data_IF_419461170377
#
_entry.id   IF_419461170377
#
_cell.length_a   1.000
_cell.length_b   1.000
_cell.length_c   1.000
_cell.angle_alpha   90.00
_cell.angle_beta   90.00
_cell.angle_gamma   90.00
#
_symmetry.space_group_name_H-M   'P 1'
#
loop_
_entity.id
_entity.type
_entity.pdbx_description
1 polymer ?
#
# COMPACT_ATOMS: atom_id res chain seq x y z
N UNK A 1 -13.02 14.35 -3.08
CA UNK A 1 -12.18 15.01 -1.83
C UNK A 1 -10.91 14.93 -1.93
N UNK A 2 -10.00 15.80 -1.64
CA UNK A 2 -8.59 15.87 -1.35
C UNK A 2 -7.75 16.18 -0.34
N UNK A 3 -6.69 15.10 0.16
CA UNK A 3 -6.10 14.78 1.29
C UNK A 3 -4.39 15.21 0.62
N UNK A 4 -4.27 15.99 2.02
CA UNK A 4 -2.56 16.46 1.57
C UNK A 4 -1.95 16.12 2.80
N UNK A 5 -0.69 15.23 2.58
CA UNK A 5 0.80 14.34 3.69
C UNK A 5 1.79 14.44 3.77
N UNK A 6 2.32 15.36 4.32
CA UNK A 6 3.47 15.43 4.16
C UNK A 6 4.22 14.24 4.95
N UNK A 7 5.17 13.91 3.94
CA UNK A 7 5.66 12.63 4.43
C UNK A 7 7.54 13.15 5.11
N UNK A 8 7.51 12.54 5.98
CA UNK A 8 8.89 12.63 6.35
C UNK A 8 10.15 11.77 5.80
N UNK A 9 11.34 12.20 5.66
CA UNK A 9 12.15 11.32 5.06
C UNK A 9 12.02 10.04 5.43
N UNK A 10 12.58 9.47 6.39
CA UNK A 10 12.47 8.42 7.66
C UNK A 10 11.26 8.00 6.89
N UNK A 11 10.19 8.38 7.06
CA UNK A 11 8.84 7.90 6.72
C UNK A 11 8.94 7.18 5.22
N UNK A 12 9.44 7.77 4.47
CA UNK A 12 9.35 7.43 2.68
C UNK A 12 10.31 6.73 2.95
N UNK A 13 11.14 6.85 3.30
CA UNK A 13 12.04 5.72 2.88
C UNK A 13 11.72 4.24 3.52
N UNK A 14 11.16 4.37 4.74
CA UNK A 14 10.89 2.82 5.27
C UNK A 14 9.27 2.84 4.11
N UNK A 15 8.44 3.31 3.08
CA UNK A 15 7.89 2.93 2.93
C UNK A 15 8.19 2.48 1.51
N UNK A 16 9.37 3.24 1.05
CA UNK A 16 10.24 2.41 -0.11
C UNK A 16 10.88 1.35 0.14
N UNK A 17 11.08 0.86 1.46
CA UNK A 17 12.02 -0.26 1.63
C UNK A 17 10.56 -1.48 1.65
N UNK A 18 9.57 -0.95 2.24
CA UNK A 18 8.55 -2.10 2.34
C UNK A 18 7.99 -2.28 1.04
N UNK A 19 8.13 -1.60 0.03
CA UNK A 19 7.67 -1.76 -1.42
C UNK A 19 8.23 -2.76 -2.27
N UNK A 20 10.32 -1.83 -2.06
CA UNK A 20 10.93 -3.13 -2.47
C UNK A 20 11.01 -4.84 -2.53
N UNK A 21 10.16 -5.31 -0.72
CA UNK A 21 10.21 -6.27 -0.17
C UNK A 21 9.03 -7.00 -1.01
N UNK A 22 7.74 -5.99 -1.13
CA UNK A 22 6.67 -6.52 -1.45
C UNK A 22 6.59 -6.90 -3.60
N UNK A 23 7.29 -6.04 -4.05
CA UNK A 23 7.34 -6.30 -5.18
C UNK A 23 7.61 -7.40 -5.73
N UNK A 24 8.23 -8.29 -4.96
CA UNK A 24 8.90 -9.51 -4.92
C UNK A 24 7.78 -10.64 -4.91
N UNK A 25 6.78 -10.34 -4.39
CA UNK A 25 5.64 -11.46 -3.94
C UNK A 25 4.15 -11.32 -4.42
N UNK A 26 4.29 -9.95 -4.85
CA UNK A 26 2.97 -9.03 -4.95
C UNK A 26 3.04 -8.32 -6.60
N UNK A 27 1.96 -7.94 -7.08
CA UNK A 27 2.32 -6.90 -8.30
C UNK A 27 1.44 -6.12 -8.25
N UNK A 28 0.57 -5.50 -6.88
CA UNK A 28 0.12 -4.73 -6.26
C UNK A 28 0.48 -4.05 -5.06
N UNK A 29 0.02 -3.03 -4.54
CA UNK A 29 -0.11 -2.56 -3.03
C UNK A 29 -1.67 -1.87 -3.21
N UNK A 30 -2.40 -2.97 -2.27
CA UNK A 30 -3.72 -2.13 -1.87
C UNK A 30 -3.89 -1.88 -0.15
N UNK A 31 -3.81 -0.60 0.11
CA UNK A 31 -3.89 -0.48 1.12
C UNK A 31 -5.01 0.52 1.88
N UNK A 32 -5.90 0.07 2.84
CA UNK A 32 -6.81 0.86 3.19
C UNK A 32 -7.00 1.27 4.91
N UNK A 33 -6.86 2.66 4.71
CA UNK A 33 -7.43 3.25 6.18
C UNK A 33 -5.81 2.74 6.45
N UNK A 34 -4.18 3.12 5.96
CA UNK A 34 -3.22 3.04 6.45
C UNK A 34 -2.73 1.74 6.55
N UNK A 35 -3.06 0.87 5.85
CA UNK A 35 -3.15 -0.90 6.44
C UNK A 35 -3.28 -1.38 5.11
N UNK A 36 -1.94 -1.94 5.09
CA UNK A 36 -2.10 -3.29 3.88
C UNK A 36 -2.33 -4.59 4.20
N UNK A 37 -3.28 -5.46 3.68
CA UNK A 37 -3.26 -6.93 4.39
C UNK A 37 -3.31 -7.39 3.00
N UNK A 38 -2.85 -8.08 1.94
CA UNK A 38 -2.99 -8.57 0.92
C UNK A 38 -2.49 -10.38 0.62
N UNK A 39 -2.75 -11.30 0.14
CA UNK A 39 -2.01 -12.32 -0.34
C UNK A 39 -0.88 -12.01 -1.17
N UNK A 40 0.01 -12.52 -1.50
CA UNK A 40 1.13 -13.20 -1.79
C UNK A 40 0.59 -13.47 -3.57
N UNK A 41 1.52 -13.14 -4.81
CA UNK A 41 1.22 -13.62 -5.90
C UNK A 41 0.86 -15.67 -5.89
N UNK A 42 1.52 -16.24 -5.29
CA UNK A 42 0.95 -17.48 -5.17
C UNK A 42 0.21 -18.31 -4.22
N UNK A 43 -0.35 -17.03 -3.89
CA UNK A 43 -1.37 -17.66 -2.76
C UNK A 43 -0.59 -18.04 -0.78
N UNK A 44 0.63 -18.39 -0.82
CA UNK A 44 1.08 -19.10 0.17
C UNK A 44 1.13 -18.07 1.44
N UNK A 45 1.14 -16.99 1.37
CA UNK A 45 1.51 -15.94 2.77
C UNK A 45 0.86 -14.88 2.40
N UNK A 46 0.77 -14.33 3.66
CA UNK A 46 -0.17 -12.77 3.60
C UNK A 46 0.58 -11.31 4.34
N UNK A 47 1.12 -10.49 3.38
CA UNK A 47 1.58 -9.77 4.24
C UNK A 47 0.62 -8.65 4.17
N UNK A 48 0.92 -8.05 6.11
CA UNK A 48 0.71 -7.09 6.99
C UNK A 48 1.26 -6.36 7.00
N UNK A 49 1.35 -4.93 6.87
CA UNK A 49 2.36 -3.72 6.86
C UNK A 49 1.10 -2.15 7.28
N UNK A 50 1.71 -2.03 8.47
CA UNK A 50 1.23 -1.18 8.84
C UNK A 50 1.72 0.42 8.56
N UNK A 51 1.61 0.82 7.39
CA UNK A 51 1.76 2.36 6.84
C UNK A 51 0.93 3.89 7.65
N UNK A 52 0.38 3.89 8.37
CA UNK A 52 -0.34 4.58 9.20
C UNK A 52 0.78 5.50 9.30
N UNK A 53 1.61 5.43 9.88
CA UNK A 53 3.03 6.58 9.89
C UNK A 53 3.09 7.52 8.61
N UNK A 54 2.64 6.82 7.24
CA UNK A 54 3.02 7.61 5.86
C UNK A 54 1.97 8.10 5.65
N UNK A 55 0.64 7.60 5.75
CA UNK A 55 -0.63 8.06 4.79
C UNK A 55 -1.67 7.82 6.12
N UNK A 56 -1.39 7.90 7.06
CA UNK A 56 -2.58 8.12 8.17
C UNK A 56 -3.44 7.22 7.45
N UNK A 57 -5.00 7.38 7.67
CA UNK A 57 -6.16 6.57 7.52
C UNK A 57 -6.16 6.57 5.74
N UNK A 58 -5.58 7.17 5.48
CA UNK A 58 -6.15 7.18 3.23
C UNK A 58 -5.86 5.90 2.98
N UNK A 59 -6.24 5.67 1.80
CA UNK A 59 -6.41 4.81 0.97
C UNK A 59 -5.68 4.77 -0.09
N UNK A 60 -4.89 3.71 -0.61
CA UNK A 60 -4.05 4.04 -1.79
C UNK A 60 -3.93 2.70 -2.27
N UNK A 61 -4.31 2.66 -3.61
CA UNK A 61 -3.93 1.22 -4.56
C UNK A 61 -3.00 1.56 -5.34
N UNK A 62 -1.92 0.80 -5.54
CA UNK A 62 -1.11 0.69 -6.90
C UNK A 62 -0.93 -0.64 -7.54
N UNK A 63 -1.33 -0.30 -8.89
CA UNK A 63 -1.43 -1.94 -9.72
C UNK A 63 0.40 -1.33 -10.06
N UNK A 64 0.59 -2.34 -10.85
CA UNK A 64 2.39 -3.13 -11.54
C UNK A 64 3.36 -2.04 -10.31
N UNK A 65 3.40 -2.91 -9.53
CA UNK A 65 4.01 -2.30 -8.13
C UNK A 65 5.43 -1.98 -8.71
N UNK A 66 6.05 -2.52 -9.65
CA UNK A 66 7.71 -2.58 -9.59
C UNK A 66 7.53 -1.33 -10.70
N UNK A 67 6.71 -0.81 -11.47
CA UNK A 67 6.69 0.29 -12.05
C UNK A 67 7.02 1.23 -11.38
N UNK A 68 6.00 1.69 -10.21
CA UNK A 68 5.42 2.64 -10.04
C UNK A 68 6.55 2.76 -8.52
N UNK A 69 7.32 2.08 -8.18
CA UNK A 69 8.18 1.69 -7.06
C UNK A 69 9.51 2.58 -7.82
N UNK A 70 9.94 2.19 -9.00
CA UNK A 70 10.91 2.52 -9.63
C UNK A 70 10.81 4.20 -9.93
N UNK A 71 9.83 4.49 -10.09
CA UNK A 71 9.31 6.24 -10.16
C UNK A 71 9.40 6.66 -9.09
N UNK A 72 8.76 5.62 -8.23
CA UNK A 72 8.98 6.22 -6.61
C UNK A 72 10.33 6.83 -5.68
N UNK A 73 11.05 6.20 -6.14
CA UNK A 73 12.32 5.82 -5.80
C UNK A 73 12.94 7.37 -6.05
N UNK A 74 12.28 8.14 -6.84
CA UNK A 74 13.04 9.46 -7.44
C UNK A 74 13.22 10.74 -5.89
N UNK A 75 12.14 10.13 -5.30
CA UNK A 75 11.83 10.87 -4.24
C UNK A 75 12.58 9.97 -3.00
N UNK A 76 13.17 9.21 -2.75
CA UNK A 76 14.01 8.17 -1.70
C UNK A 76 15.37 9.22 -1.61
N UNK A 77 14.94 9.69 -0.28
CA UNK A 77 16.12 10.50 0.49
C UNK A 77 15.30 11.86 0.96
N UNK A 78 14.23 12.11 0.40
CA UNK A 78 13.45 13.65 0.23
C UNK A 78 12.30 13.68 0.96
N UNK A 79 11.76 14.56 1.74
CA UNK A 79 10.71 15.19 2.46
C UNK A 79 9.61 14.68 1.16
N UNK A 80 8.47 14.41 1.05
CA UNK A 80 7.75 14.22 -0.14
C UNK A 80 6.16 14.45 0.34
N UNK A 81 5.35 15.69 -0.40
CA UNK A 81 3.84 16.01 0.27
C UNK A 81 3.47 14.60 -1.09
N UNK A 82 2.22 14.36 -0.03
CA UNK A 82 1.35 13.39 -1.28
C UNK A 82 0.12 13.42 -0.90
N UNK A 83 -0.91 13.65 -2.11
CA UNK A 83 -1.80 14.43 -2.61
C UNK A 83 -2.39 13.01 -2.88
N UNK A 84 -3.90 12.68 -1.90
CA UNK A 84 -4.85 11.49 -2.21
C UNK A 84 -6.28 12.34 -2.80
N UNK A 85 -6.43 11.88 -4.20
CA UNK A 85 -7.33 12.61 -4.48
C UNK A 85 -8.79 11.31 -4.64
N UNK A 86 -9.71 11.34 -3.88
CA UNK A 86 -10.69 9.96 -4.46
C UNK A 86 -11.97 10.59 -4.86
N UNK A 87 -12.15 10.19 -6.20
CA UNK A 87 -13.76 10.55 -6.65
C UNK A 87 -14.91 10.08 -5.94
N UNK A 88 -15.99 11.23 -5.62
CA UNK A 88 -17.24 10.77 -4.82
C UNK A 88 -18.34 9.63 -5.31
N UNK A 89 -17.72 9.18 -6.06
CA UNK A 89 -18.18 7.85 -6.97
C UNK A 89 -17.39 6.71 -7.13
N UNK A 90 -15.92 6.89 -6.46
CA UNK A 90 -15.58 5.48 -6.02
C UNK A 90 -14.72 5.03 -7.49
N UNK A 91 -14.91 5.82 -8.72
CA UNK A 91 -14.49 5.24 -9.78
C UNK A 91 -13.26 6.09 -10.18
N UNK A 92 -12.36 6.41 -9.89
CA UNK A 92 -11.49 6.94 -10.07
C UNK A 92 -11.04 8.30 -9.20
N UNK A 93 -10.07 8.66 -9.69
CA UNK A 93 -8.97 9.80 -8.55
C UNK A 93 -7.95 9.74 -8.69
N UNK A 94 -7.08 10.31 -8.39
CA UNK A 94 -5.51 10.18 -8.53
C UNK A 94 -4.50 9.77 -6.76
N UNK A 95 -3.21 9.85 -7.05
CA UNK A 95 -2.24 10.07 -6.02
C UNK A 95 -1.18 10.56 -6.79
N UNK A 96 -1.25 11.92 -6.16
CA UNK A 96 0.49 12.95 -6.70
C UNK A 96 1.33 12.66 -5.68
N UNK A 97 2.93 12.03 -5.72
CA UNK A 97 3.73 12.81 -4.85
C UNK A 97 5.19 13.36 -5.48
N UNK A 98 4.78 14.80 -4.50
CA UNK A 98 5.85 15.65 -5.42
C UNK A 98 7.14 16.22 -4.52
N UNK A 99 8.18 16.81 -4.56
CA UNK A 99 8.97 17.33 -3.81
C UNK A 99 9.20 18.73 -4.63
N UNK A 100 10.32 19.65 -3.90
CA UNK A 100 10.62 20.89 -4.67
C UNK A 100 10.51 21.15 -6.08
N UNK A 101 11.31 19.39 -6.73
CA UNK A 101 11.42 19.95 -8.31
C UNK A 101 10.83 18.47 -9.04
N UNK A 102 10.14 17.83 -8.57
CA UNK A 102 9.64 16.82 -9.01
C UNK A 102 8.14 16.56 -8.40
N UNK A 103 7.14 16.29 -9.60
CA UNK A 103 5.64 15.53 -9.44
C UNK A 103 5.62 14.50 -10.11
N UNK A 104 5.09 13.26 -9.65
CA UNK A 104 4.54 12.33 -10.01
C UNK A 104 3.01 11.91 -9.55
N UNK A 105 2.26 11.74 -10.77
CA UNK A 105 0.71 11.50 -10.32
C UNK A 105 0.50 10.51 -11.38
N UNK A 106 -0.15 9.21 -10.42
CA UNK A 106 -0.53 7.92 -10.61
C UNK A 106 -2.20 8.24 -10.53
N UNK A 107 -2.52 7.52 -11.46
CA UNK A 107 -4.44 7.36 -11.65
C UNK A 107 -5.03 6.28 -10.98
N UNK A 108 -5.77 6.70 -9.89
CA UNK A 108 -5.94 5.65 -8.98
C UNK A 108 -6.98 4.24 -9.69
N UNK A 109 -6.34 3.24 -9.44
CA UNK A 109 -6.83 2.31 -10.43
C UNK A 109 -8.48 1.54 -9.08
N UNK A 110 -9.60 0.76 -10.45
CA UNK A 110 -10.37 0.19 -9.72
C UNK A 110 -10.13 -0.97 -9.20
N UNK A 111 -11.05 -1.45 -8.11
CA UNK A 111 -10.49 -2.27 -7.23
C UNK A 111 -10.53 -3.97 -8.72
N UNK A 112 -11.37 -3.47 -9.68
CA UNK A 112 -11.50 -4.68 -10.54
C UNK A 112 -9.55 -4.97 -11.61
N UNK A 113 -9.10 -3.72 -11.37
CA UNK A 113 -7.29 -4.05 -12.20
C UNK A 113 -6.52 -4.47 -10.54
N UNK A 114 -6.86 -5.00 -9.45
CA UNK A 114 -5.99 -5.43 -8.56
C UNK A 114 -5.74 -6.59 -8.69
N UNK A 115 -4.87 -7.07 -9.14
CA UNK A 115 -4.45 -8.45 -9.04
C UNK A 115 -4.36 -9.59 -8.09
N UNK A 116 -3.86 -8.93 -6.71
CA UNK A 116 -3.85 -9.05 -4.91
C UNK A 116 -4.88 -8.37 -4.29
N UNK A 117 -6.13 -9.63 -4.01
CA UNK A 117 -6.87 -8.50 -3.41
C UNK A 117 -7.00 -8.10 -1.56
N UNK A 118 -7.12 -7.32 -1.24
CA UNK A 118 -7.18 -6.69 0.64
C UNK A 118 -7.71 -7.78 0.95
N UNK A 119 -7.30 -8.23 2.19
CA UNK A 119 -7.85 -8.85 3.28
C UNK A 119 -8.51 -8.49 4.29
N UNK A 120 -9.33 -8.31 4.53
CA UNK A 120 -10.04 -7.62 5.91
C UNK A 120 -9.56 -8.38 6.78
N UNK A 121 -9.79 -8.12 8.47
CA UNK A 121 -9.73 -8.93 9.43
C UNK A 121 -10.09 -10.03 9.65
N UNK A 122 -11.25 -9.70 9.33
CA UNK A 122 -12.31 -11.09 9.28
C UNK A 122 -11.75 -11.93 8.51
N UNK A 123 -11.66 -11.35 7.02
CA UNK A 123 -11.42 -13.26 6.57
C UNK A 123 -9.56 -13.34 6.40
N UNK A 124 -9.34 -12.75 7.15
CA UNK A 124 -7.40 -12.95 7.48
C UNK A 124 -7.34 -14.23 8.70
N UNK A 125 -8.65 -14.12 9.65
CA UNK A 125 -8.82 -14.70 11.06
C UNK A 125 -9.06 -15.90 10.40
N UNK A 126 -10.09 -15.92 9.27
CA UNK A 126 -10.96 -17.01 8.45
C UNK A 126 -9.35 -18.08 7.99
N UNK A 127 -9.07 -17.71 7.66
CA UNK A 127 -8.09 -18.23 6.65
C UNK A 127 -6.54 -19.00 7.98
N UNK A 128 -6.20 -17.92 8.64
CA UNK A 128 -5.64 -18.08 9.95
C UNK A 128 -6.29 -17.75 11.17
N UNK A 129 -6.78 -18.98 11.66
CA UNK A 129 -7.93 -18.79 12.73
C UNK A 129 -6.81 -18.65 14.33
N UNK A 130 -7.46 -17.50 14.86
CA UNK A 130 -6.56 -16.70 15.68
C UNK A 130 -6.86 -17.43 16.94
N UNK A 131 -7.21 -19.12 16.64
CA UNK A 131 -6.78 -19.68 17.59
C UNK A 131 -5.56 -19.83 18.48
N UNK A 132 -4.94 -19.92 19.91
CA UNK A 132 -3.77 -20.40 20.19
C UNK A 132 -3.46 -22.14 20.16
N UNK A 133 -4.79 -22.74 19.49
CA UNK A 133 -4.37 -24.00 19.59
C UNK A 133 -3.62 -24.32 18.31
N UNK A 134 -3.77 -23.06 17.16
CA UNK A 134 -3.21 -23.86 16.04
C UNK A 134 -1.89 -23.36 15.83
N UNK A 135 -1.84 -22.19 16.82
CA UNK A 135 -0.19 -21.49 17.03
C UNK A 135 0.57 -22.84 17.92
N UNK A 136 0.04 -23.43 18.57
CA UNK A 136 0.57 -24.42 19.50
C UNK A 136 0.54 -26.04 18.98
N UNK A 137 -0.19 -26.16 17.82
CA UNK A 137 -0.28 -27.33 17.83
C UNK A 137 1.55 -27.85 17.26
N UNK A 138 1.86 -26.53 16.78
CA UNK A 138 3.06 -27.30 16.65
C UNK A 138 3.95 -27.80 17.23
N UNK A 139 3.57 -27.71 18.00
CA UNK A 139 4.34 -28.47 19.12
C UNK A 139 4.63 -29.38 19.00
#
# INVERSE_FOLDING_TARGET
MENMITVSVDNFNSFIRCLTNLKEVCNDADIRNGILRQRTNNHTSVFEIDFTSVFEDNNIALTNLRQKLELLKTFQGQEVEVTINESDDGTGGFYRFQDEHTSITFIAPTMDFMDNKYMDEEELNSIFPASEDDLILEK
#
